data_IF_755123510184
#
_entry.id   IF_755123510184
#
_cell.length_a   1.000
_cell.length_b   1.000
_cell.length_c   1.000
_cell.angle_alpha   90.00
_cell.angle_beta   90.00
_cell.angle_gamma   90.00
#
_symmetry.space_group_name_H-M   'P 1'
#
loop_
_entity.id
_entity.type
_entity.pdbx_description
1 polymer ?
#
# COMPACT_ATOMS: atom_id res chain seq x y z
N UNK A 1 -9.36 3.18 -6.31
CA UNK A 1 -9.33 4.28 -5.27
C UNK A 1 -8.97 5.26 -5.38
N UNK A 2 -9.34 6.77 -4.78
CA UNK A 2 -8.87 8.29 -5.25
C UNK A 2 -7.69 8.32 -3.79
N UNK A 3 -7.18 8.96 -3.91
CA UNK A 3 -6.30 9.46 -2.70
C UNK A 3 -7.07 10.37 -1.73
N UNK A 4 -8.36 10.97 -1.99
CA UNK A 4 -9.28 11.34 -0.68
C UNK A 4 -9.83 10.29 -0.40
N UNK A 5 -10.50 10.09 -0.40
CA UNK A 5 -11.17 8.23 -0.12
C UNK A 5 -10.22 7.36 0.64
N UNK A 6 -8.80 7.57 0.12
CA UNK A 6 -7.75 6.96 1.16
C UNK A 6 -7.42 7.77 2.19
N UNK A 7 -7.52 8.78 2.39
CA UNK A 7 -7.32 9.85 3.55
C UNK A 7 -8.89 9.83 4.49
N UNK A 8 -9.76 9.75 3.57
CA UNK A 8 -11.02 10.26 4.50
C UNK A 8 -11.39 8.65 5.12
N UNK A 9 -11.13 7.55 4.84
CA UNK A 9 -11.32 6.13 5.05
C UNK A 9 -10.19 6.24 6.46
N UNK A 10 -8.84 6.92 6.69
CA UNK A 10 -7.66 6.83 7.55
C UNK A 10 -7.99 8.33 8.77
N UNK A 11 -8.77 9.30 8.28
CA UNK A 11 -8.76 10.06 8.49
C UNK A 11 -8.84 10.57 10.56
N UNK A 12 -9.47 9.58 10.48
CA UNK A 12 -9.61 9.12 12.13
C UNK A 12 -8.24 8.87 13.06
N UNK A 13 -6.94 8.45 11.81
CA UNK A 13 -5.92 7.73 12.63
C UNK A 13 -5.03 9.50 12.57
N UNK A 14 -3.69 9.14 13.66
CA UNK A 14 -3.16 9.83 14.86
C UNK A 14 -2.06 10.81 13.69
N UNK A 15 -1.10 11.63 14.05
CA UNK A 15 -0.64 12.61 13.87
C UNK A 15 0.81 11.44 12.54
N UNK A 16 0.32 10.09 13.31
CA UNK A 16 1.46 8.94 13.02
C UNK A 16 0.99 8.98 11.39
N UNK A 17 -0.36 9.36 10.62
CA UNK A 17 -0.97 9.02 9.62
C UNK A 17 -0.41 9.53 8.37
N UNK A 18 -0.74 11.39 9.23
CA UNK A 18 0.10 12.18 8.38
C UNK A 18 1.76 12.25 8.14
N UNK A 19 2.38 11.50 8.57
CA UNK A 19 3.66 11.24 8.77
C UNK A 19 4.42 10.59 7.76
N UNK A 20 3.41 9.47 8.07
CA UNK A 20 3.56 8.03 7.25
C UNK A 20 2.80 8.48 5.26
N UNK A 21 2.07 9.10 5.02
CA UNK A 21 1.45 9.54 4.00
C UNK A 21 2.74 10.48 2.54
N UNK A 22 3.71 10.84 3.97
CA UNK A 22 4.62 12.32 2.82
C UNK A 22 5.55 11.16 2.22
N UNK A 23 5.35 9.90 2.85
CA UNK A 23 6.72 8.99 2.20
C UNK A 23 5.88 8.08 1.28
N UNK A 24 4.74 7.60 1.62
CA UNK A 24 4.29 6.49 0.64
C UNK A 24 2.98 6.87 0.56
N UNK A 25 2.73 6.50 -0.64
CA UNK A 25 2.04 6.54 -1.84
C UNK A 25 0.92 5.41 -2.12
N UNK A 26 0.17 5.42 -1.70
CA UNK A 26 -0.88 4.49 -1.92
C UNK A 26 -1.51 4.64 -3.58
N UNK A 27 -1.11 3.69 -4.27
CA UNK A 27 -1.78 3.18 -6.15
C UNK A 27 -2.72 2.24 -6.27
N UNK A 28 -2.76 1.26 -5.24
CA UNK A 28 -3.82 0.12 -5.86
C UNK A 28 -4.18 -0.58 -4.38
N UNK A 29 -5.02 -1.04 -4.89
CA UNK A 29 -6.04 -1.94 -3.97
C UNK A 29 -6.49 -3.37 -4.38
N UNK A 30 -6.57 -4.50 -3.47
CA UNK A 30 -7.07 -5.96 -3.65
C UNK A 30 -8.40 -6.60 -4.10
N UNK A 31 -9.55 -5.33 -4.11
CA UNK A 31 -10.94 -5.14 -3.95
C UNK A 31 -11.17 -5.69 -2.38
N UNK A 32 -10.52 -5.79 -1.63
CA UNK A 32 -11.08 -6.11 0.05
C UNK A 32 -9.93 -4.82 0.88
N UNK A 33 -10.19 -3.85 0.64
CA UNK A 33 -9.32 -2.67 1.03
C UNK A 33 -7.93 -2.76 1.81
N UNK A 34 -7.36 -3.85 1.15
CA UNK A 34 -5.67 -4.06 1.20
C UNK A 34 -5.44 -3.29 0.38
N UNK A 35 -4.10 -2.57 1.36
CA UNK A 35 -3.44 -1.51 0.29
C UNK A 35 -2.46 -1.68 -0.15
N UNK A 36 -2.37 -1.45 -1.68
CA UNK A 36 -0.35 -1.25 -1.56
C UNK A 36 0.02 -0.59 -1.89
N UNK A 37 1.25 -0.02 -1.78
CA UNK A 37 1.92 1.48 -2.02
C UNK A 37 3.27 1.62 -2.37
N UNK A 38 3.94 2.81 -2.46
CA UNK A 38 5.64 2.37 -3.05
C UNK A 38 5.67 3.09 -1.66
N UNK A 39 6.86 3.10 -1.23
CA UNK A 39 7.63 3.63 -0.17
C UNK A 39 8.66 4.45 -0.82
N UNK A 40 8.17 6.11 -1.00
CA UNK A 40 9.35 7.00 -2.27
C UNK A 40 10.65 6.74 -1.70
N UNK A 41 10.81 6.60 -0.40
CA UNK A 41 12.45 6.82 0.24
C UNK A 41 13.20 5.55 -0.28
N UNK A 42 13.11 4.38 -0.81
CA UNK A 42 13.67 2.80 -0.53
C UNK A 42 13.21 3.05 -2.58
N UNK A 43 11.87 3.20 -2.75
CA UNK A 43 11.54 2.54 -4.18
C UNK A 43 10.33 1.29 -4.06
N UNK A 44 10.41 0.94 -2.93
CA UNK A 44 9.86 -0.46 -2.73
C UNK A 44 8.41 -0.68 -2.78
N UNK A 45 7.81 -1.55 -3.12
CA UNK A 45 6.48 -1.67 -3.49
C UNK A 45 5.97 -2.68 -2.26
N UNK A 46 4.81 -2.28 -1.07
CA UNK A 46 4.63 -2.89 0.08
C UNK A 46 2.96 -2.87 0.25
N UNK A 47 2.63 -4.09 0.66
CA UNK A 47 1.10 -4.61 0.90
C UNK A 47 1.12 -4.59 2.40
N UNK A 48 -0.56 -4.70 2.70
CA UNK A 48 -0.67 -4.43 3.89
C UNK A 48 -2.13 -5.46 4.09
N UNK A 49 -1.68 -6.57 4.89
CA UNK A 49 -3.15 -7.42 5.26
C UNK A 49 -3.46 -7.19 6.46
N UNK A 50 -4.78 -6.49 6.28
CA UNK A 50 -5.66 -5.54 7.62
C UNK A 50 -6.54 -6.68 8.20
N UNK A 51 -6.39 -7.99 7.98
CA UNK A 51 -6.67 -9.21 8.57
C UNK A 51 -6.10 -9.64 9.57
N UNK A 52 -4.73 -9.23 9.27
CA UNK A 52 -3.81 -9.87 10.09
C UNK A 52 -2.78 -8.68 10.90
N UNK A 53 -2.62 -7.52 10.56
CA UNK A 53 -2.54 -6.36 10.95
C UNK A 53 -2.72 -4.81 10.80
N UNK A 54 -2.64 -4.18 11.61
CA UNK A 54 -2.52 -2.43 11.00
C UNK A 54 -1.40 -1.66 11.13
N UNK A 55 -0.14 -2.34 11.52
CA UNK A 55 0.98 -1.79 12.15
C UNK A 55 1.66 -1.79 10.18
N UNK A 56 2.10 -0.28 10.06
CA UNK A 56 2.94 -0.65 9.18
C UNK A 56 4.25 -1.14 9.12
N UNK A 57 4.77 -1.22 9.75
CA UNK A 57 5.90 -1.92 9.97
C UNK A 57 5.59 -3.60 9.23
N UNK A 58 4.45 -4.35 10.08
CA UNK A 58 4.25 -5.33 9.08
C UNK A 58 3.90 -5.34 7.92
N UNK A 59 3.87 -5.06 7.08
CA UNK A 59 3.66 -4.51 5.75
C UNK A 59 4.87 -5.32 5.24
N UNK A 60 4.61 -6.34 4.08
CA UNK A 60 4.98 -6.96 3.13
C UNK A 60 5.39 -6.77 1.79
N UNK A 61 6.98 -6.44 1.67
CA UNK A 61 7.64 -6.00 0.91
C UNK A 61 7.40 -7.23 -0.53
N UNK A 62 6.37 -6.68 -1.54
CA UNK A 62 5.88 -7.48 -2.74
C UNK A 62 6.75 -7.55 -3.99
N UNK A 63 7.40 -6.03 -4.17
CA UNK A 63 8.65 -5.84 -4.94
C UNK A 63 9.82 -4.97 -4.57
N UNK A 64 10.53 -4.73 -5.23
CA UNK A 64 12.09 -3.98 -5.00
C UNK A 64 11.99 -2.51 -5.72
N UNK A 65 10.97 -2.50 -6.54
CA UNK A 65 10.88 -1.80 -7.56
C UNK A 65 9.19 -1.38 -8.50
N UNK A 66 8.31 -0.39 -8.72
CA UNK A 66 7.44 -0.25 -8.97
C UNK A 66 7.62 -0.91 -10.72
N UNK A 67 8.85 -0.76 -11.00
CA UNK A 67 9.21 -1.72 -12.90
C UNK A 67 9.52 -3.19 -12.30
N UNK A 68 9.69 -3.35 -11.33
CA UNK A 68 9.55 -5.05 -11.02
C UNK A 68 8.50 -5.67 -10.35
N UNK A 69 8.05 -4.70 -9.90
CA UNK A 69 6.46 -5.12 -9.78
C UNK A 69 5.05 -5.16 -11.19
N UNK A 70 5.44 -4.24 -11.79
CA UNK A 70 4.66 -4.11 -12.88
C UNK A 70 5.05 -5.70 -13.86
N UNK A 71 6.33 -6.10 -13.94
CA UNK A 71 6.85 -6.96 -14.70
C UNK A 71 5.97 -8.24 -14.20
N UNK A 72 5.70 -8.36 -13.19
CA UNK A 72 5.69 -9.67 -12.18
C UNK A 72 3.65 -9.71 -11.88
N UNK A 73 3.18 -8.67 -12.15
CA UNK A 73 1.27 -8.64 -12.60
C UNK A 73 0.80 -9.39 -13.72
N UNK A 74 0.31 -10.68 -13.18
CA UNK A 74 -0.82 -11.42 -14.30
C UNK A 74 -1.49 -10.77 -14.43
N UNK A 75 -1.99 -10.93 -15.57
CA UNK A 75 -3.82 -10.59 -15.96
C UNK A 75 -4.76 -11.28 -15.49
N UNK A 76 -4.34 -12.38 -15.45
CA UNK A 76 -5.12 -13.36 -14.86
C UNK A 76 -4.72 -13.78 -13.30
N UNK A 77 -6.01 -13.27 -12.47
CA UNK A 77 -5.94 -14.68 -10.90
C UNK A 77 -5.47 -15.84 -11.28
N UNK A 78 -4.65 -15.94 -10.48
CA UNK A 78 -4.48 -17.83 -9.93
C UNK A 78 -5.44 -18.43 -9.45
N UNK A 79 -5.90 -19.79 -9.94
CA UNK A 79 -7.06 -20.39 -9.82
C UNK A 79 -6.59 -20.95 -8.15
#
# INVERSE_FOLDING_TARGET
>A
MSMERAKDRRADYSEDFENFTLFHIPFADNHADNDFWIDIQTGEIKYMDYEESYDPDDAIVVAPSFLEFCKHIQAQRRE
#
